data_IF_287331750760
#
_entry.id   IF_287331750760
#
_cell.length_a   1.000
_cell.length_b   1.000
_cell.length_c   1.000
_cell.angle_alpha   90.00
_cell.angle_beta   90.00
_cell.angle_gamma   90.00
#
_symmetry.space_group_name_H-M   'P 1'
#
loop_
_entity.id
_entity.type
_entity.pdbx_description
1 polymer ?
#
# COMPACT_ATOMS: atom_id res chain seq x y z
N UNK A 1 23.62 59.29 -1.49
CA UNK A 1 24.64 58.26 -0.94
C UNK A 1 23.89 58.13 -0.05
N UNK A 2 22.66 57.28 0.49
CA UNK A 2 22.22 56.50 1.15
C UNK A 2 22.92 55.15 2.11
N UNK A 3 23.31 54.89 3.09
CA UNK A 3 23.76 53.89 4.03
C UNK A 3 22.42 52.73 4.22
N UNK A 4 22.51 51.85 3.38
CA UNK A 4 21.81 51.17 3.44
C UNK A 4 21.66 50.20 4.62
N UNK A 5 20.61 50.12 5.62
CA UNK A 5 20.63 49.14 6.75
C UNK A 5 20.64 48.21 6.81
N UNK A 6 21.63 47.08 7.63
CA UNK A 6 22.37 46.17 7.55
C UNK A 6 21.21 45.33 8.14
N UNK A 7 19.99 44.99 7.87
CA UNK A 7 18.93 44.90 9.16
C UNK A 7 19.80 43.38 9.99
N UNK A 8 19.73 43.85 11.40
CA UNK A 8 20.16 42.79 11.91
C UNK A 8 19.21 41.31 11.61
N UNK A 9 20.20 40.15 11.78
CA UNK A 9 19.70 38.57 11.45
C UNK A 9 19.18 38.47 13.23
N UNK A 10 18.07 38.19 13.00
CA UNK A 10 17.68 38.15 14.71
C UNK A 10 17.79 36.70 15.05
N UNK A 11 18.08 36.76 16.32
CA UNK A 11 18.91 35.47 17.26
C UNK A 11 18.55 34.19 16.22
N UNK A 12 19.24 33.48 15.83
CA UNK A 12 19.72 31.77 15.57
C UNK A 12 18.88 31.44 16.63
N UNK A 13 17.49 31.56 15.98
CA UNK A 13 16.53 30.31 16.76
C UNK A 13 17.04 28.95 16.92
N UNK A 14 17.19 28.64 18.01
CA UNK A 14 18.66 27.42 17.65
C UNK A 14 17.27 26.55 17.45
N UNK A 15 17.55 25.45 16.41
CA UNK A 15 16.36 24.71 16.04
C UNK A 15 16.38 23.77 17.17
N UNK A 16 14.91 23.99 17.81
CA UNK A 16 14.75 22.85 19.15
C UNK A 16 14.97 21.62 19.17
N UNK A 17 16.09 20.65 19.48
CA UNK A 17 16.44 19.57 19.08
C UNK A 17 15.49 18.50 19.00
N UNK A 18 14.01 18.73 18.77
CA UNK A 18 12.90 18.03 18.27
C UNK A 18 13.33 18.33 16.69
N UNK A 19 13.58 19.26 16.02
CA UNK A 19 13.26 19.53 14.44
C UNK A 19 14.25 18.70 14.28
N UNK A 20 15.43 18.48 14.42
CA UNK A 20 16.93 17.73 14.34
C UNK A 20 16.33 16.57 13.13
N UNK A 21 16.59 16.58 12.25
CA UNK A 21 16.61 15.18 11.24
C UNK A 21 16.61 13.92 12.20
N UNK A 22 16.19 13.24 12.10
CA UNK A 22 16.55 11.84 13.12
C UNK A 22 17.78 11.52 12.22
N UNK A 23 18.75 11.05 13.34
CA UNK A 23 20.01 10.84 12.93
C UNK A 23 20.18 9.58 12.58
N UNK A 24 20.55 9.51 11.53
CA UNK A 24 20.69 7.49 10.15
C UNK A 24 21.62 6.87 11.03
N UNK A 25 21.03 5.77 12.05
CA UNK A 25 21.57 4.51 12.43
C UNK A 25 21.92 4.33 11.47
N UNK A 26 23.55 3.96 11.03
CA UNK A 26 24.20 2.69 10.41
C UNK A 26 23.27 1.49 10.17
N UNK A 27 23.23 0.97 9.18
CA UNK A 27 22.77 -0.46 9.07
C UNK A 27 23.83 -1.63 10.36
N UNK A 28 22.39 -2.37 10.73
CA UNK A 28 23.14 -3.28 11.92
C UNK A 28 23.72 -4.40 11.50
N UNK A 29 24.09 -4.50 10.51
CA UNK A 29 25.31 -5.64 9.37
C UNK A 29 26.40 -4.69 9.16
N UNK A 30 26.55 -4.06 8.50
CA UNK A 30 27.90 -3.69 7.79
C UNK A 30 27.79 -2.14 8.33
N UNK A 31 27.68 -1.45 10.07
CA UNK A 31 27.84 -0.16 10.28
C UNK A 31 27.90 1.08 9.17
N UNK A 32 27.63 0.40 7.92
CA UNK A 32 27.88 1.56 6.87
C UNK A 32 26.29 3.00 7.51
N UNK A 33 26.31 4.37 7.13
CA UNK A 33 25.26 4.93 6.83
C UNK A 33 24.81 5.17 5.89
N UNK A 34 26.05 5.59 4.62
CA UNK A 34 26.01 6.35 3.00
C UNK A 34 25.36 5.08 1.98
N UNK A 35 24.91 3.92 3.08
CA UNK A 35 24.17 2.60 1.61
C UNK A 35 22.94 2.88 2.43
N UNK A 36 23.04 3.28 3.35
CA UNK A 36 21.04 2.80 3.96
C UNK A 36 20.59 4.32 2.93
N UNK A 37 19.13 4.03 3.03
CA UNK A 37 17.74 4.86 3.12
C UNK A 37 16.70 4.41 3.45
N UNK A 38 15.50 5.21 3.22
CA UNK A 38 14.64 5.05 3.48
C UNK A 38 13.53 3.94 2.18
N UNK A 39 13.03 3.10 2.40
CA UNK A 39 12.76 1.73 1.47
C UNK A 39 11.85 2.79 0.51
N UNK A 40 10.93 3.74 0.77
CA UNK A 40 10.54 4.45 -0.40
C UNK A 40 11.37 4.41 -1.54
N UNK A 41 12.83 5.36 -0.82
CA UNK A 41 13.78 5.73 -1.94
C UNK A 41 14.22 4.65 -2.26
N UNK A 42 14.70 3.86 -1.61
CA UNK A 42 15.27 2.63 -2.17
C UNK A 42 14.69 1.64 -3.08
N UNK A 43 13.17 2.54 -2.71
CA UNK A 43 12.26 1.74 -3.97
C UNK A 43 12.66 2.29 -5.52
N UNK A 44 12.17 3.31 -4.94
CA UNK A 44 12.56 4.68 -6.81
C UNK A 44 14.11 4.30 -7.22
N UNK A 45 14.67 4.20 -6.55
CA UNK A 45 16.52 3.82 -7.11
C UNK A 45 16.23 2.58 -7.48
N UNK A 46 14.98 1.66 -7.69
CA UNK A 46 15.00 0.34 -8.38
C UNK A 46 15.80 -0.82 -7.24
N UNK A 47 15.56 -0.31 -6.28
CA UNK A 47 16.20 -1.72 -5.45
C UNK A 47 14.97 -2.90 -5.57
N UNK A 48 15.45 -4.26 -5.41
CA UNK A 48 14.97 -5.45 -5.75
C UNK A 48 13.73 -5.59 -4.76
N UNK A 49 13.02 -4.03 -3.68
CA UNK A 49 11.86 -4.70 -2.97
C UNK A 49 10.94 -4.22 -3.52
N UNK A 50 9.98 -5.61 -4.17
CA UNK A 50 9.29 -4.93 -4.71
C UNK A 50 7.82 -4.23 -3.98
N UNK A 51 7.69 -3.14 -4.28
CA UNK A 51 6.60 -2.42 -3.66
C UNK A 51 4.92 -3.56 -3.56
N UNK A 52 4.95 -4.02 -2.23
CA UNK A 52 3.67 -4.73 -1.80
C UNK A 52 2.36 -4.42 -2.28
N UNK A 53 2.39 -3.90 -3.49
CA UNK A 53 1.40 -3.58 -4.25
C UNK A 53 0.36 -4.59 -4.73
N UNK A 54 -0.46 -4.95 -4.54
CA UNK A 54 -1.79 -5.81 -4.32
C UNK A 54 -2.27 -5.57 -6.07
N UNK A 55 -1.79 -6.09 -7.07
CA UNK A 55 -1.91 -5.83 -8.20
C UNK A 55 -3.31 -5.72 -8.63
N UNK A 56 -4.31 -4.74 -8.41
CA UNK A 56 -5.54 -4.42 -8.58
C UNK A 56 -5.61 -4.96 -10.19
N UNK A 57 -5.26 -5.45 -11.24
CA UNK A 57 -5.37 -5.32 -12.30
C UNK A 57 -6.92 -6.04 -12.79
N UNK A 58 -7.97 -5.18 -12.28
CA UNK A 58 -9.10 -4.91 -12.51
C UNK A 58 -9.73 -5.62 -13.95
N UNK A 59 -10.57 -6.52 -13.63
CA UNK A 59 -11.30 -6.85 -14.93
C UNK A 59 -12.53 -5.96 -15.86
N UNK A 60 -12.02 -4.49 -15.62
CA UNK A 60 -12.33 -3.47 -16.17
C UNK A 60 -12.53 -3.75 -17.79
N UNK A 61 -11.27 -4.39 -18.31
CA UNK A 61 -10.94 -4.45 -19.65
C UNK A 61 -12.11 -5.09 -20.37
N UNK A 62 -13.52 -6.48 -19.49
CA UNK A 62 -14.10 -7.20 -19.72
C UNK A 62 -15.83 -6.72 -20.06
N UNK A 63 -15.68 -5.71 -19.18
CA UNK A 63 -17.01 -5.30 -19.57
C UNK A 63 -17.06 -4.03 -20.41
N UNK A 64 -15.88 -3.34 -20.44
CA UNK A 64 -16.00 -2.26 -21.80
C UNK A 64 -15.93 -3.22 -22.77
N UNK A 65 -15.54 -4.34 -24.04
CA UNK A 65 -15.46 -4.89 -24.94
C UNK A 65 -17.05 -5.79 -25.46
N UNK A 66 -17.56 -5.40 -24.20
CA UNK A 66 -19.49 -6.14 -24.61
C UNK A 66 -20.18 -5.08 -24.82
N UNK A 67 -20.18 -3.81 -23.86
CA UNK A 67 -20.68 -2.57 -24.33
C UNK A 67 -20.37 -2.56 -25.79
N UNK A 68 -19.64 -2.23 -26.70
CA UNK A 68 -19.05 -2.09 -27.89
C UNK A 68 -19.79 -3.09 -28.64
N UNK A 69 -19.77 -4.79 -28.30
CA UNK A 69 -20.32 -5.59 -29.45
C UNK A 69 -21.87 -5.25 -29.51
N UNK A 70 -22.75 -5.03 -28.11
CA UNK A 70 -24.28 -4.68 -28.33
C UNK A 70 -24.15 -3.07 -29.10
N UNK A 71 -23.41 -2.47 -29.17
CA UNK A 71 -23.51 -0.97 -30.09
C UNK A 71 -23.41 -1.26 -31.42
N UNK A 72 -22.65 -2.00 -31.84
CA UNK A 72 -22.48 -2.50 -33.14
C UNK A 72 -23.09 -3.60 -33.70
N UNK A 73 -24.20 -4.40 -32.96
CA UNK A 73 -24.68 -4.78 -33.65
C UNK A 73 -26.38 -4.81 -34.22
N UNK A 74 -26.35 -3.07 -34.07
CA UNK A 74 -28.00 -2.35 -34.17
C UNK A 74 -27.98 -1.85 -35.67
N UNK A 75 -27.24 -1.53 -36.49
CA UNK A 75 -27.13 -1.19 -37.65
C UNK A 75 -27.55 -2.16 -38.84
N UNK A 76 -27.83 -3.87 -38.69
CA UNK A 76 -29.12 -4.00 -39.89
C UNK A 76 -29.65 -4.56 -39.35
N UNK A 77 -30.70 -3.31 -39.52
CA UNK A 77 -32.19 -3.50 -38.93
C UNK A 77 -33.22 -4.69 -40.36
N UNK A 78 -32.87 -5.87 -40.09
CA UNK A 78 -33.95 -6.79 -40.51
C UNK A 78 -34.72 -7.94 -39.94
N UNK A 79 -34.00 -8.56 -38.64
CA UNK A 79 -33.94 -9.50 -37.82
C UNK A 79 -35.90 -9.48 -37.18
N UNK A 80 -36.19 -10.62 -37.24
CA UNK A 80 -37.43 -10.88 -37.02
C UNK A 80 -37.69 -10.40 -35.62
N UNK A 81 -38.58 -9.69 -34.86
CA UNK A 81 -38.55 -9.93 -33.49
C UNK A 81 -38.53 -11.08 -32.93
N UNK A 82 -39.16 -11.94 -32.93
CA UNK A 82 -38.61 -13.83 -32.55
C UNK A 82 -37.50 -13.49 -32.02
N UNK A 83 -36.39 -12.92 -32.35
CA UNK A 83 -34.99 -13.04 -32.58
C UNK A 83 -34.76 -12.76 -30.89
N UNK A 84 -35.21 -11.25 -30.84
CA UNK A 84 -34.81 -10.52 -29.02
C UNK A 84 -34.96 -11.12 -27.68
N UNK A 85 -35.41 -12.13 -27.81
CA UNK A 85 -36.46 -13.06 -26.51
C UNK A 85 -34.80 -13.37 -26.18
N UNK A 86 -34.26 -14.19 -26.90
CA UNK A 86 -33.09 -15.06 -26.04
C UNK A 86 -32.12 -14.07 -25.91
N UNK A 87 -32.02 -13.26 -26.68
CA UNK A 87 -30.44 -12.17 -26.48
C UNK A 87 -31.48 -11.52 -25.34
N UNK A 88 -32.42 -11.06 -24.63
CA UNK A 88 -32.92 -10.51 -23.54
C UNK A 88 -32.52 -11.81 -22.18
N UNK A 89 -32.76 -12.74 -22.64
CA UNK A 89 -32.69 -13.93 -21.84
C UNK A 89 -31.43 -14.16 -21.38
N UNK A 90 -30.48 -14.02 -22.24
CA UNK A 90 -28.60 -14.32 -21.99
C UNK A 90 -28.23 -12.95 -21.38
N UNK A 91 -28.56 -11.37 -21.81
CA UNK A 91 -28.61 -10.46 -20.95
C UNK A 91 -28.89 -10.50 -19.37
N UNK A 92 -30.03 -11.11 -19.19
CA UNK A 92 -30.39 -11.31 -17.38
C UNK A 92 -29.73 -12.25 -16.71
N UNK A 93 -29.62 -13.11 -16.84
CA UNK A 93 -28.50 -14.16 -16.86
C UNK A 93 -26.95 -13.73 -16.51
N UNK A 94 -26.45 -12.94 -17.50
CA UNK A 94 -25.27 -12.20 -16.97
C UNK A 94 -25.26 -11.19 -16.04
N UNK A 95 -26.35 -10.12 -16.07
CA UNK A 95 -26.50 -9.21 -15.07
C UNK A 95 -26.36 -9.93 -13.85
N UNK A 96 -27.54 -11.11 -13.34
CA UNK A 96 -27.82 -11.66 -12.49
C UNK A 96 -26.09 -12.44 -11.76
N UNK A 97 -25.94 -13.20 -12.86
CA UNK A 97 -24.73 -13.93 -12.49
C UNK A 97 -23.07 -12.77 -11.96
N UNK A 98 -23.25 -11.66 -12.61
CA UNK A 98 -21.93 -10.57 -12.48
C UNK A 98 -22.40 -9.70 -11.37
N UNK A 99 -23.36 -9.34 -10.33
CA UNK A 99 -23.90 -9.13 -9.07
C UNK A 99 -22.96 -9.39 -8.14
N UNK A 100 -22.50 -10.66 -7.72
CA UNK A 100 -21.98 -11.28 -6.94
C UNK A 100 -20.27 -11.04 -7.03
N UNK A 101 -19.70 -11.08 -7.81
CA UNK A 101 -18.64 -10.34 -8.67
C UNK A 101 -18.05 -9.16 -8.47
N UNK A 102 -18.96 -8.26 -8.53
CA UNK A 102 -18.90 -6.82 -8.30
C UNK A 102 -19.03 -6.62 -6.61
N UNK A 103 -19.96 -7.02 -6.30
CA UNK A 103 -19.92 -7.53 -4.78
C UNK A 103 -18.56 -7.60 -3.66
N UNK A 104 -18.15 -8.46 -4.29
CA UNK A 104 -16.50 -9.51 -3.88
C UNK A 104 -15.66 -8.13 -4.69
N UNK A 105 -15.57 -7.86 -5.56
CA UNK A 105 -14.52 -6.62 -5.83
C UNK A 105 -14.42 -5.40 -5.00
N UNK A 106 -15.85 -5.01 -4.62
CA UNK A 106 -16.16 -3.77 -3.73
C UNK A 106 -15.95 -3.77 -2.34
N UNK A 107 -16.20 -5.36 -2.10
CA UNK A 107 -15.51 -5.72 -0.41
C UNK A 107 -14.21 -5.44 -0.08
N UNK A 108 -13.51 -6.16 -1.29
CA UNK A 108 -12.37 -6.06 -1.72
C UNK A 108 -11.35 -4.89 -1.68
N UNK A 109 -11.88 -3.89 -2.70
CA UNK A 109 -11.54 -2.99 -2.66
C UNK A 109 -11.81 -2.43 -1.14
N UNK A 110 -12.64 -2.12 -0.54
CA UNK A 110 -13.26 -1.46 0.78
C UNK A 110 -11.77 -1.94 1.62
N UNK A 111 -11.88 -3.26 1.69
CA UNK A 111 -10.38 -3.85 2.38
C UNK A 111 -9.16 -3.06 2.43
N UNK A 112 -8.67 -3.37 1.21
CA UNK A 112 -7.93 -2.60 0.70
C UNK A 112 -7.66 -1.34 1.05
N UNK A 113 -8.33 -0.49 0.68
CA UNK A 113 -8.71 1.29 1.19
C UNK A 113 -8.56 1.18 2.47
N UNK A 114 -9.51 0.40 3.71
CA UNK A 114 -8.99 0.54 5.19
C UNK A 114 -7.64 0.12 5.40
N UNK A 115 -6.86 -1.19 5.00
CA UNK A 115 -5.92 -1.61 5.75
C UNK A 115 -4.24 -0.41 4.85
N UNK A 116 -4.52 0.30 3.91
CA UNK A 116 -3.79 0.93 3.73
C UNK A 116 -2.94 1.74 4.15
N UNK A 117 -3.36 2.35 5.10
CA UNK A 117 -3.10 3.62 5.91
C UNK A 117 -1.89 2.64 6.69
N UNK A 118 -2.05 1.79 7.18
CA UNK A 118 -1.74 0.95 8.12
C UNK A 118 -0.27 0.29 7.71
N UNK A 119 -0.59 -0.21 6.41
CA UNK A 119 0.47 -0.78 5.46
C UNK A 119 1.89 0.43 5.24
N UNK A 120 1.12 1.41 4.45
CA UNK A 120 1.90 2.74 4.61
C UNK A 120 2.76 3.17 5.31
N UNK A 121 2.43 3.12 6.31
CA UNK A 121 3.27 3.47 7.68
C UNK A 121 4.25 2.44 8.49
N UNK A 122 3.74 1.60 8.54
CA UNK A 122 5.21 0.43 8.22
C UNK A 122 6.67 0.69 7.21
N UNK A 123 5.58 0.52 6.05
CA UNK A 123 6.46 0.93 4.59
C UNK A 123 7.33 1.99 4.72
N UNK A 124 6.68 3.11 5.55
CA UNK A 124 7.69 4.50 5.36
C UNK A 124 8.66 4.69 6.45
N UNK A 125 8.35 3.63 7.60
CA UNK A 125 9.20 3.91 8.91
C UNK A 125 10.04 2.69 8.62
N UNK A 126 10.39 1.70 7.59
CA UNK A 126 11.17 1.34 6.91
C UNK A 126 12.92 1.62 5.96
N UNK A 127 13.89 1.49 6.86
CA UNK A 127 15.13 1.42 6.18
C UNK A 127 15.67 0.57 5.51
N UNK A 128 16.36 0.35 4.40
CA UNK A 128 16.99 -0.40 3.73
C UNK A 128 18.56 -0.07 3.25
N UNK A 129 18.70 -1.18 3.62
CA UNK A 129 20.76 -1.50 3.07
C UNK A 129 20.86 -2.00 1.97
N UNK A 130 21.27 -1.42 1.03
CA UNK A 130 21.58 -1.19 -0.70
C UNK A 130 22.47 -2.84 -0.36
N UNK A 131 23.87 -2.37 0.26
CA UNK A 131 24.77 -3.70 0.38
C UNK A 131 24.43 -4.77 0.72
N UNK A 132 23.96 -4.55 1.98
CA UNK A 132 23.41 -5.93 2.42
C UNK A 132 21.65 -6.69 2.44
N UNK A 133 21.19 -6.13 1.43
CA UNK A 133 19.56 -6.15 1.04
C UNK A 133 19.10 -6.65 2.04
N UNK A 134 19.22 -5.92 3.29
CA UNK A 134 18.27 -5.80 4.20
C UNK A 134 17.47 -4.33 4.94
N UNK A 135 16.41 -4.91 5.50
CA UNK A 135 15.25 -3.62 5.87
C UNK A 135 15.51 -4.16 7.19
N UNK A 136 15.62 -2.80 7.99
CA UNK A 136 15.39 -2.76 9.79
C UNK A 136 14.69 -1.63 10.08
N UNK A 137 14.47 -1.52 11.08
CA UNK A 137 13.70 0.00 11.58
C UNK A 137 14.54 0.46 12.72
N UNK A 138 14.32 1.61 12.77
CA UNK A 138 15.12 3.04 13.52
C UNK A 138 13.96 2.77 15.48
N UNK A 139 15.03 2.74 16.03
CA UNK A 139 13.97 2.38 17.84
C UNK A 139 13.04 3.75 17.60
N UNK A 140 12.42 3.26 18.05
CA UNK A 140 10.21 3.49 18.39
C UNK A 140 9.49 3.67 17.13
N UNK A 141 10.02 3.05 15.72
CA UNK A 141 9.19 3.01 14.83
C UNK A 141 9.20 1.44 14.68
N UNK A 142 9.17 0.41 15.41
CA UNK A 142 9.49 -0.83 14.98
C UNK A 142 7.77 -1.36 15.63
N UNK A 143 7.38 -2.08 14.71
CA UNK A 143 6.24 -3.07 14.75
C UNK A 143 6.45 -4.07 16.00
N UNK A 144 5.27 -4.24 16.74
CA UNK A 144 5.58 -5.35 17.40
C UNK A 144 6.14 -6.72 17.13
N UNK A 145 6.13 -7.53 16.85
CA UNK A 145 6.48 -8.46 16.00
C UNK A 145 8.25 -8.41 15.46
N UNK A 146 8.91 -7.51 15.81
CA UNK A 146 10.02 -7.55 14.88
C UNK A 146 10.78 -6.79 16.16
N UNK A 147 11.90 -7.32 16.52
CA UNK A 147 13.03 -6.56 17.64
C UNK A 147 14.04 -5.25 17.23
N UNK A 148 13.91 -4.36 18.06
CA UNK A 148 14.94 -3.48 17.92
C UNK A 148 16.05 -3.79 17.00
N UNK A 149 16.50 -3.11 15.77
CA UNK A 149 17.50 -3.09 15.10
C UNK A 149 17.50 -4.58 14.55
N UNK A 150 16.11 -5.73 14.19
CA UNK A 150 16.78 -6.64 14.20
C UNK A 150 17.06 -6.75 11.61
N UNK A 151 17.85 -6.96 11.64
CA UNK A 151 18.25 -6.94 9.70
C UNK A 151 17.15 -8.09 9.21
N UNK A 152 16.21 -7.42 8.62
CA UNK A 152 14.96 -8.64 8.00
C UNK A 152 15.23 -8.58 6.80
N UNK A 153 14.99 -9.46 5.92
CA UNK A 153 15.03 -9.94 4.76
C UNK A 153 13.75 -9.25 4.02
N UNK A 154 13.57 -8.92 2.69
CA UNK A 154 12.81 -8.26 2.07
C UNK A 154 11.49 -8.89 2.27
N UNK A 155 11.63 -10.41 2.09
CA UNK A 155 10.67 -11.19 2.14
C UNK A 155 9.68 -11.29 3.10
N UNK A 156 10.12 -11.05 4.96
CA UNK A 156 9.95 -10.79 5.92
C UNK A 156 9.12 -9.47 6.17
N UNK A 157 9.80 -8.65 5.86
CA UNK A 157 9.22 -7.26 5.64
C UNK A 157 8.04 -6.97 5.21
N UNK A 158 8.26 -7.40 3.43
CA UNK A 158 6.87 -7.93 2.74
C UNK A 158 5.26 -8.14 3.79
N UNK A 159 5.90 -9.60 4.13
CA UNK A 159 5.33 -9.83 4.94
C UNK A 159 4.58 -9.53 5.92
N UNK A 160 4.94 -8.43 6.75
CA UNK A 160 5.01 -7.41 8.00
C UNK A 160 4.16 -6.42 7.57
N UNK A 161 4.51 -5.63 6.24
CA UNK A 161 3.65 -4.51 6.28
C UNK A 161 2.26 -5.31 5.33
N UNK A 162 1.79 -6.61 5.03
CA UNK A 162 1.11 -7.43 4.65
C UNK A 162 0.41 -7.42 5.64
N UNK A 163 0.30 -8.08 7.18
CA UNK A 163 -0.43 -8.36 8.41
C UNK A 163 -0.58 -6.80 8.87
N UNK A 164 0.30 -5.66 8.41
CA UNK A 164 -0.12 -4.61 9.39
C UNK A 164 -1.13 -4.08 8.19
N UNK A 165 -1.16 -4.29 7.16
CA UNK A 165 -2.49 -3.69 6.21
C UNK A 165 -3.54 -4.47 5.95
N UNK A 166 -3.43 -5.88 7.26
CA UNK A 166 -4.66 -6.98 6.94
C UNK A 166 -4.61 -7.35 5.93
N UNK A 167 -4.03 -7.75 5.42
CA UNK A 167 -3.98 -8.32 3.79
C UNK A 167 -3.53 -9.85 3.99
N UNK A 168 -3.47 -10.48 5.40
CA UNK A 168 -2.76 -12.08 5.82
C UNK A 168 -3.31 -12.77 4.50
N UNK A 169 -4.79 -12.67 4.09
CA UNK A 169 -5.63 -14.15 3.52
C UNK A 169 -5.08 -13.38 1.89
N UNK A 170 -4.59 -12.42 1.32
CA UNK A 170 -3.87 -12.11 0.06
C UNK A 170 -2.79 -12.92 -0.43
N UNK A 171 -2.29 -13.41 -1.13
CA UNK A 171 -0.81 -13.88 -1.87
C UNK A 171 -0.35 -12.33 -2.24
N UNK A 172 1.07 -12.89 -3.00
CA UNK A 172 1.76 -11.71 -3.10
C UNK A 172 1.28 -11.25 -4.97
N UNK A 173 0.31 -12.18 -5.27
CA UNK A 173 -0.56 -12.07 -6.46
C UNK A 173 -2.04 -11.45 -6.74
N UNK A 174 -2.57 -11.22 -5.05
CA UNK A 174 -3.59 -10.94 -4.63
C UNK A 174 -4.78 -11.98 -4.72
N UNK A 175 -4.43 -13.42 -4.55
CA UNK A 175 -5.34 -14.39 -4.43
C UNK A 175 -5.39 -14.90 -3.24
N UNK A 176 -6.75 -14.91 -2.80
CA UNK A 176 -6.72 -15.63 -1.55
C UNK A 176 -6.19 -16.47 -1.24
N UNK A 177 -5.57 -16.45 -0.23
CA UNK A 177 -4.80 -17.85 0.09
C UNK A 177 -6.05 -18.54 1.23
N UNK A 178 -6.37 -20.20 0.52
CA UNK A 178 -7.58 -20.90 0.46
C UNK A 178 -7.26 -20.48 2.23
N UNK A 179 -7.14 -21.04 2.99
CA UNK A 179 -6.97 -21.34 4.31
C UNK A 179 -6.17 -20.48 5.21
N UNK A 180 -6.50 -18.81 5.64
CA UNK A 180 -6.37 -18.16 6.75
C UNK A 180 -7.36 -18.38 7.54
N UNK A 181 -7.72 -18.48 8.96
CA UNK A 181 -8.83 -18.69 10.05
C UNK A 181 -8.95 -16.94 10.27
N UNK A 182 -10.45 -16.21 9.88
CA UNK A 182 -11.45 -15.16 10.12
C UNK A 182 -11.34 -14.59 11.62
N UNK A 183 -10.13 -14.46 12.54
CA UNK A 183 -10.12 -13.97 13.57
C UNK A 183 -10.94 -12.54 14.03
N UNK A 184 -11.47 -12.35 15.04
CA UNK A 184 -11.66 -10.97 15.38
C UNK A 184 -10.36 -10.16 16.01
N UNK A 185 -9.40 -10.70 15.90
CA UNK A 185 -7.98 -10.65 16.96
C UNK A 185 -7.40 -9.33 16.25
N UNK A 186 -7.40 -9.73 14.78
CA UNK A 186 -6.51 -8.88 14.02
C UNK A 186 -6.72 -7.43 14.28
N UNK A 187 -7.98 -6.70 14.76
CA UNK A 187 -8.20 -5.73 14.33
C UNK A 187 -7.59 -4.73 15.51
N UNK A 188 -7.16 -5.47 16.47
CA UNK A 188 -6.45 -4.48 18.03
C UNK A 188 -5.24 -4.26 17.91
N UNK A 189 -4.15 -4.01 17.08
CA UNK A 189 -3.04 -4.35 17.19
C UNK A 189 -1.87 -2.87 16.61
N UNK A 190 -3.07 -1.55 16.60
CA UNK A 190 -2.22 -0.69 16.02
C UNK A 190 -2.71 0.81 16.91
N UNK A 191 -1.57 1.33 17.49
CA UNK A 191 -2.78 2.41 18.32
C UNK A 191 -2.71 3.74 17.40
N UNK A 192 -3.65 4.07 17.29
CA UNK A 192 -4.07 4.79 16.58
C UNK A 192 -2.72 6.24 16.20
N UNK A 193 -2.69 7.06 15.59
CA UNK A 193 -1.43 7.94 15.17
C UNK A 193 -2.15 9.04 16.27
N UNK A 194 -3.07 9.58 17.00
CA UNK A 194 -3.16 10.04 17.93
C UNK A 194 -2.27 9.94 19.46
N UNK A 195 -2.80 8.29 19.66
CA UNK A 195 -1.82 7.91 20.92
C UNK A 195 -0.37 8.08 20.80
N UNK A 196 -0.15 8.08 19.61
CA UNK A 196 1.59 8.09 18.99
C UNK A 196 2.40 9.35 19.70
N UNK A 197 1.25 10.16 19.47
CA UNK A 197 1.50 11.87 19.75
C UNK A 197 2.12 11.99 20.97
N UNK A 198 1.19 11.15 22.06
CA UNK A 198 1.19 11.37 23.64
C UNK A 198 2.20 10.91 24.48
N UNK A 199 2.56 9.62 23.30
CA UNK A 199 4.05 9.16 23.90
C UNK A 199 5.55 9.98 23.79
N UNK A 200 4.98 11.09 23.06
CA UNK A 200 6.34 12.13 22.58
C UNK A 200 6.36 13.39 23.65
N UNK A 201 5.27 13.40 24.40
CA UNK A 201 5.53 14.61 26.03
C UNK A 201 5.54 13.69 27.16
#
# INVERSE_FOLDING_TARGET
>A
MQAGDVGELGPERALEPEDAPPQVVGCPKCRRADVVAPVPAAVRRGAPIDPAQPSVRGVRGLVVCWAVTVLMGADDVSWPLTAHLPALAVVSLFALGSSSSTRDLVRRRRRVRSGRAAAVAVWNEGWFCARCGVVYFQPGYEPRNLALHEAVRPERFRREVYLAGGYEDMDVEGKPLISAPRGPAARRWWPSPSARRARRR
#
